data_IF_386725524884
#
_entry.id   IF_386725524884
#
_cell.length_a   1.000
_cell.length_b   1.000
_cell.length_c   1.000
_cell.angle_alpha   90.00
_cell.angle_beta   90.00
_cell.angle_gamma   90.00
#
_symmetry.space_group_name_H-M   'P 1'
#
loop_
_entity.id
_entity.type
_entity.pdbx_description
1 polymer ?
#
# COMPACT_ATOMS: atom_id res chain seq x y z
N UNK A 1 6.86 -1.30 -24.32
CA UNK A 1 7.69 -1.18 -23.13
C UNK A 1 7.08 0.01 -21.79
N UNK A 2 7.47 -0.18 -20.70
CA UNK A 2 6.82 0.72 -19.99
C UNK A 2 7.83 1.68 -19.72
N UNK A 3 8.38 2.97 -19.45
CA UNK A 3 8.93 4.09 -19.03
C UNK A 3 9.59 3.87 -17.80
N UNK A 4 11.07 4.33 -17.68
CA UNK A 4 12.00 3.46 -16.44
C UNK A 4 11.14 4.46 -15.58
N UNK A 5 11.66 4.07 -13.98
CA UNK A 5 11.20 4.33 -12.97
C UNK A 5 11.99 5.93 -13.26
N UNK A 6 11.64 6.83 -12.03
CA UNK A 6 11.59 8.45 -12.44
C UNK A 6 12.88 8.39 -11.65
N UNK A 7 14.09 9.09 -11.65
CA UNK A 7 15.01 9.61 -10.53
C UNK A 7 14.10 10.25 -9.33
N UNK A 8 14.10 9.40 -8.34
CA UNK A 8 13.55 9.42 -6.84
C UNK A 8 14.47 10.52 -5.83
N UNK A 9 13.70 11.47 -5.68
CA UNK A 9 14.69 12.75 -4.75
C UNK A 9 13.89 11.80 -3.22
N UNK A 10 14.26 10.77 -2.53
CA UNK A 10 13.89 10.18 -0.94
C UNK A 10 14.29 10.98 -0.29
N UNK A 11 12.95 11.11 0.85
CA UNK A 11 13.34 12.01 1.99
C UNK A 11 14.47 11.33 2.59
N UNK A 12 15.90 11.77 3.43
CA UNK A 12 16.42 11.02 4.01
C UNK A 12 16.39 11.68 5.68
N UNK A 13 15.30 12.38 5.89
CA UNK A 13 15.13 13.39 7.79
C UNK A 13 13.66 13.30 7.90
N UNK A 14 13.00 13.01 8.79
CA UNK A 14 12.38 12.90 9.30
C UNK A 14 11.55 14.27 9.64
N UNK A 15 10.68 14.98 9.45
CA UNK A 15 10.32 16.24 9.53
C UNK A 15 9.71 16.85 10.60
N UNK A 16 10.17 18.12 11.12
CA UNK A 16 9.80 18.27 12.61
C UNK A 16 8.50 18.10 13.07
N UNK A 17 7.38 18.65 12.55
CA UNK A 17 6.15 17.81 12.53
C UNK A 17 5.96 16.28 12.90
N UNK A 18 6.93 15.70 12.63
CA UNK A 18 6.53 14.10 12.63
C UNK A 18 7.35 13.49 13.63
N UNK A 19 8.50 14.19 14.20
CA UNK A 19 9.01 13.75 15.07
C UNK A 19 8.59 13.60 16.92
N UNK A 20 7.68 14.22 16.49
CA UNK A 20 6.57 13.94 17.88
C UNK A 20 5.73 13.10 17.53
N UNK A 21 5.22 12.76 16.78
CA UNK A 21 4.17 11.35 16.41
C UNK A 21 4.89 10.15 16.74
N UNK A 22 4.39 8.84 16.53
CA UNK A 22 4.30 7.65 16.74
C UNK A 22 5.09 7.38 15.09
N UNK A 23 4.79 8.19 14.55
CA UNK A 23 5.86 7.96 12.64
C UNK A 23 6.86 8.56 13.05
N UNK A 24 7.52 8.71 14.14
CA UNK A 24 9.10 9.54 13.92
C UNK A 24 10.03 8.94 13.04
N UNK A 25 10.27 7.75 12.80
CA UNK A 25 11.16 6.43 12.07
C UNK A 25 10.66 6.83 9.91
N UNK A 26 9.81 7.98 10.24
CA UNK A 26 8.88 7.69 8.54
C UNK A 26 9.71 8.97 8.01
N UNK A 27 10.28 8.63 7.03
CA UNK A 27 10.78 10.32 6.13
C UNK A 27 9.67 10.32 5.18
N UNK A 28 9.39 11.89 5.34
CA UNK A 28 8.15 12.27 4.33
C UNK A 28 8.70 13.87 3.85
N UNK A 29 7.99 14.14 2.60
CA UNK A 29 7.85 14.86 1.62
C UNK A 29 7.21 15.91 2.01
N UNK A 30 7.98 17.35 1.89
CA UNK A 30 7.40 18.60 2.98
C UNK A 30 6.63 19.10 1.93
N UNK A 31 6.22 18.51 0.68
CA UNK A 31 5.14 19.38 -0.51
C UNK A 31 3.90 18.61 -0.58
N UNK A 32 3.61 17.00 0.35
CA UNK A 32 2.67 16.43 0.34
C UNK A 32 1.43 17.80 1.33
N UNK A 33 0.35 17.04 0.92
CA UNK A 33 -0.71 17.64 1.63
C UNK A 33 -1.67 17.19 2.40
N UNK A 34 -1.50 17.18 3.53
CA UNK A 34 -1.86 16.69 4.75
C UNK A 34 -3.51 16.83 5.18
N UNK A 35 -3.68 15.71 5.19
CA UNK A 35 -5.68 15.77 5.14
C UNK A 35 -6.40 15.66 6.63
N UNK A 36 -5.66 15.03 7.24
CA UNK A 36 -6.17 14.72 8.53
C UNK A 36 -4.64 15.00 10.15
N UNK A 37 -4.69 16.59 9.89
CA UNK A 37 -3.38 16.78 10.43
C UNK A 37 -2.12 16.08 10.32
N UNK A 38 -1.72 16.45 11.31
CA UNK A 38 -0.47 15.70 11.51
C UNK A 38 0.05 13.79 11.70
N UNK A 39 -1.13 13.56 12.09
CA UNK A 39 -1.10 11.69 12.64
C UNK A 39 -3.00 11.62 12.68
N UNK A 40 -3.37 10.56 12.26
CA UNK A 40 -2.62 9.42 11.40
C UNK A 40 -2.50 10.24 10.06
N UNK A 41 -1.02 9.77 9.24
CA UNK A 41 -0.18 10.13 8.01
C UNK A 41 -1.62 10.19 7.13
N UNK A 42 -2.38 11.24 6.69
CA UNK A 42 -2.95 10.98 5.29
C UNK A 42 -2.97 12.16 3.82
N UNK A 43 -2.11 12.10 3.21
CA UNK A 43 -2.15 12.80 2.20
C UNK A 43 -2.22 13.04 0.74
N UNK A 44 -1.82 13.25 -0.08
CA UNK A 44 -1.84 14.15 -1.30
C UNK A 44 -1.00 14.51 -2.27
N UNK A 45 -0.12 14.70 -3.21
CA UNK A 45 0.63 15.64 -3.68
C UNK A 45 -0.22 16.39 -3.91
N UNK A 46 0.40 18.06 -4.19
CA UNK A 46 -0.16 18.81 -5.42
C UNK A 46 -0.17 18.31 -6.80
N UNK A 47 -1.87 18.72 -7.33
CA UNK A 47 -2.42 17.98 -8.40
C UNK A 47 -1.21 18.36 -9.78
N UNK A 48 -1.08 19.79 -9.61
CA UNK A 48 0.07 20.01 -10.98
C UNK A 48 1.51 19.04 -10.82
N UNK A 49 1.91 18.82 -9.32
CA UNK A 49 3.34 18.40 -9.43
C UNK A 49 3.20 16.89 -9.75
N UNK A 50 1.48 16.17 -9.39
CA UNK A 50 1.65 14.91 -9.45
C UNK A 50 1.44 14.57 -11.38
N UNK A 51 0.52 15.98 -11.84
CA UNK A 51 0.77 15.91 -13.20
C UNK A 51 1.74 15.95 -14.00
N UNK A 52 2.55 16.60 -13.62
CA UNK A 52 3.55 16.98 -14.48
C UNK A 52 4.83 15.87 -14.35
N UNK A 53 4.76 15.02 -12.85
CA UNK A 53 5.39 14.07 -12.84
C UNK A 53 5.41 12.88 -13.96
N UNK A 54 4.62 13.00 -14.86
CA UNK A 54 3.93 11.73 -15.95
C UNK A 54 3.10 10.58 -16.19
N UNK A 55 3.44 9.60 -16.61
CA UNK A 55 3.05 8.35 -16.15
C UNK A 55 3.22 7.93 -14.36
N UNK A 56 4.38 8.07 -14.29
CA UNK A 56 4.92 6.74 -12.84
C UNK A 56 4.76 8.12 -12.03
N UNK A 57 4.39 8.05 -10.99
CA UNK A 57 4.71 9.54 -9.68
C UNK A 57 5.79 8.64 -9.07
N UNK A 58 6.43 9.85 -8.78
CA UNK A 58 7.64 9.62 -7.95
C UNK A 58 7.65 9.52 -6.32
N UNK A 59 8.12 8.33 -5.15
CA UNK A 59 7.78 7.85 -4.43
C UNK A 59 7.30 8.45 -3.40
N UNK A 60 8.05 9.61 -3.54
CA UNK A 60 8.46 10.80 -2.37
C UNK A 60 6.96 11.50 -2.81
N UNK A 61 6.13 11.66 -3.68
CA UNK A 61 4.48 12.52 -4.15
C UNK A 61 3.81 11.27 -3.90
N UNK A 62 3.98 10.42 -3.50
CA UNK A 62 2.83 9.02 -3.84
C UNK A 62 2.22 9.73 -2.52
N UNK A 63 1.14 9.24 -3.03
CA UNK A 63 -0.95 9.93 -2.37
C UNK A 63 -0.09 8.57 -0.76
N UNK A 64 -0.22 8.77 0.42
CA UNK A 64 -0.74 8.35 1.65
C UNK A 64 -1.77 8.06 2.09
N UNK A 65 -2.36 6.86 2.65
CA UNK A 65 -3.69 6.62 3.35
C UNK A 65 -3.34 5.59 4.65
N UNK A 66 -3.49 5.99 5.61
CA UNK A 66 -2.84 5.04 6.95
C UNK A 66 -4.20 5.78 7.93
N UNK A 67 -4.76 4.42 8.36
CA UNK A 67 -5.99 4.36 9.31
C UNK A 67 -5.36 4.86 10.85
N UNK A 68 -3.86 4.70 11.13
CA UNK A 68 -3.10 4.65 12.09
C UNK A 68 -1.73 5.01 12.39
N UNK A 69 -0.99 4.17 12.87
CA UNK A 69 0.66 4.69 12.91
C UNK A 69 1.01 3.64 12.14
N UNK A 70 2.09 3.70 11.62
CA UNK A 70 3.11 2.70 10.77
C UNK A 70 3.86 2.20 11.93
N UNK A 71 3.86 0.43 11.45
CA UNK A 71 4.40 -0.22 12.12
C UNK A 71 6.24 -0.21 11.72
N UNK A 72 6.75 -0.34 13.16
CA UNK A 72 8.28 -0.11 12.87
C UNK A 72 8.54 -1.59 12.75
N UNK A 73 9.89 -1.33 11.29
CA UNK A 73 9.86 -2.67 11.40
C UNK A 73 11.59 -2.51 10.47
N UNK A 74 12.88 -3.41 11.34
CA UNK A 74 14.35 -2.88 11.40
C UNK A 74 14.54 -3.18 10.35
N UNK A 75 15.55 -2.40 8.94
CA UNK A 75 16.17 -2.99 7.97
C UNK A 75 16.62 -4.13 7.69
N UNK A 76 17.54 -4.98 9.27
CA UNK A 76 18.16 -6.14 9.68
C UNK A 76 17.11 -7.16 9.56
N UNK A 77 15.59 -6.91 10.25
CA UNK A 77 14.71 -7.76 9.83
C UNK A 77 13.51 -8.19 8.59
N UNK A 78 13.82 -7.22 7.76
CA UNK A 78 12.76 -7.37 6.40
C UNK A 78 12.81 -8.42 5.48
N UNK A 79 14.17 -9.28 5.64
CA UNK A 79 13.89 -10.31 5.29
C UNK A 79 13.48 -11.69 5.84
N UNK A 80 13.76 -11.39 7.35
CA UNK A 80 13.02 -12.44 8.06
C UNK A 80 12.07 -12.29 8.47
N UNK A 81 11.46 -11.32 7.57
CA UNK A 81 9.73 -10.63 8.54
C UNK A 81 8.66 -12.22 7.52
N UNK A 82 7.27 -12.42 8.06
CA UNK A 82 6.90 -13.34 8.13
C UNK A 82 5.52 -13.09 7.65
N UNK A 83 4.95 -14.17 6.48
CA UNK A 83 3.23 -13.84 6.46
C UNK A 83 2.65 -15.33 6.89
N UNK A 84 1.38 -15.32 6.86
CA UNK A 84 0.82 -17.26 6.84
C UNK A 84 -0.56 -17.50 5.82
N UNK A 85 -0.55 -18.29 5.26
CA UNK A 85 -1.55 -18.23 4.80
C UNK A 85 -2.62 -19.48 5.46
N UNK A 86 -4.05 -19.31 5.80
CA UNK A 86 -4.47 -20.32 6.50
C UNK A 86 -6.14 -19.76 6.21
N UNK A 87 -6.95 -20.65 6.86
CA UNK A 87 -8.20 -20.84 6.79
C UNK A 87 -8.46 -21.75 5.92
N UNK A 88 -9.35 -21.90 4.76
CA UNK A 88 -9.69 -22.95 3.91
C UNK A 88 -9.03 -23.20 3.04
N UNK A 89 -7.75 -23.55 3.49
CA UNK A 89 -6.78 -24.28 2.40
C UNK A 89 -6.41 -25.80 3.20
N UNK A 90 -5.65 -26.60 2.16
CA UNK A 90 -5.08 -27.38 2.52
C UNK A 90 -3.97 -27.63 2.83
N UNK A 91 -2.91 -26.89 2.67
CA UNK A 91 -1.68 -26.90 2.99
C UNK A 91 -1.16 -25.78 3.71
N UNK A 92 -1.88 -25.14 5.04
CA UNK A 92 -1.13 -24.21 5.56
C UNK A 92 -0.04 -23.46 5.55
N UNK A 93 0.58 -22.54 5.32
CA UNK A 93 2.26 -22.15 4.90
C UNK A 93 2.00 -20.65 6.40
N UNK A 94 3.56 -20.80 6.41
CA UNK A 94 4.31 -19.59 6.79
C UNK A 94 5.19 -19.35 6.18
N UNK A 95 5.81 -18.04 5.58
CA UNK A 95 6.76 -18.05 4.54
C UNK A 95 7.67 -16.65 4.89
N UNK A 96 9.02 -16.39 5.16
CA UNK A 96 9.32 -15.09 4.96
C UNK A 96 9.53 -14.73 3.64
N UNK A 97 10.03 -12.98 4.03
CA UNK A 97 9.87 -12.84 2.84
C UNK A 97 11.40 -13.16 1.68
N UNK A 98 12.16 -13.48 2.65
CA UNK A 98 13.38 -14.12 1.79
C UNK A 98 13.25 -15.40 1.22
N UNK A 99 11.63 -16.31 1.28
CA UNK A 99 11.79 -17.37 0.58
C UNK A 99 11.21 -16.86 -0.10
N UNK A 100 10.07 -16.01 -0.11
CA UNK A 100 9.12 -15.00 -1.28
C UNK A 100 10.04 -14.68 -2.70
N UNK A 101 11.37 -14.06 -2.32
CA UNK A 101 12.20 -13.44 -3.00
C UNK A 101 12.47 -14.93 -4.40
N UNK A 102 12.24 -16.04 -3.66
CA UNK A 102 13.14 -17.08 -4.67
C UNK A 102 11.94 -17.65 -5.67
N UNK A 103 10.54 -16.82 -5.80
CA UNK A 103 9.93 -17.09 -6.73
C UNK A 103 9.95 -16.28 -7.98
N UNK A 104 9.43 -16.55 -8.80
CA UNK A 104 9.32 -15.94 -10.27
C UNK A 104 8.60 -14.25 -9.95
N UNK A 105 9.46 -13.25 -10.47
CA UNK A 105 8.88 -11.98 -10.08
C UNK A 105 8.58 -11.58 -11.52
N UNK A 106 7.11 -10.34 -11.25
CA UNK A 106 7.03 -10.08 -12.78
C UNK A 106 6.27 -8.37 -12.08
N UNK A 107 6.69 -8.10 -13.10
CA UNK A 107 6.85 -6.27 -12.99
C UNK A 107 5.81 -5.67 -13.79
N UNK A 108 4.76 -5.28 -13.34
CA UNK A 108 3.64 -4.09 -13.71
C UNK A 108 3.06 -2.76 -13.19
N UNK A 109 2.78 -2.20 -14.24
CA UNK A 109 2.40 -1.06 -14.24
C UNK A 109 1.10 -0.85 -13.09
N UNK A 110 0.80 -0.32 -12.02
CA UNK A 110 -0.50 0.00 -11.59
C UNK A 110 -1.08 1.32 -11.12
N UNK A 111 -1.76 1.31 -11.14
CA UNK A 111 -2.61 3.32 -10.62
C UNK A 111 -3.48 2.74 -9.53
N UNK A 112 -2.82 3.28 -7.96
CA UNK A 112 -3.24 2.85 -6.65
C UNK A 112 -4.57 4.27 -6.78
N UNK A 113 -5.69 4.07 -6.50
CA UNK A 113 -6.43 5.19 -6.26
C UNK A 113 -7.18 4.86 -4.59
N UNK A 114 -7.30 5.88 -4.30
CA UNK A 114 -8.07 6.06 -2.69
C UNK A 114 -9.56 6.12 -2.86
N UNK A 115 -10.38 5.00 -2.77
CA UNK A 115 -11.67 5.19 -2.43
C UNK A 115 -12.15 6.80 -2.15
N UNK A 116 -11.75 7.81 -1.90
CA UNK A 116 -11.60 9.07 -0.69
C UNK A 116 -11.29 9.93 -2.24
N UNK A 117 -10.76 9.45 -3.16
CA UNK A 117 -10.78 10.55 -4.01
C UNK A 117 -11.66 11.23 -4.52
N UNK A 118 -11.92 12.86 -4.61
CA UNK A 118 -12.76 13.77 -4.68
C UNK A 118 -13.49 14.16 -4.21
N UNK A 119 -13.47 13.68 -2.82
CA UNK A 119 -14.85 13.64 -1.79
C UNK A 119 -15.06 14.94 -1.18
N UNK A 120 -13.82 15.67 -1.09
CA UNK A 120 -14.19 16.76 -1.28
C UNK A 120 -14.73 17.85 -1.66
N UNK A 121 -15.33 17.56 -2.78
CA UNK A 121 -16.23 17.65 -3.89
C UNK A 121 -18.00 17.48 -3.08
N UNK A 122 -17.90 16.47 -2.74
CA UNK A 122 -19.19 15.98 -2.52
C UNK A 122 -19.55 16.46 -0.76
N UNK A 123 -18.40 16.70 -0.13
CA UNK A 123 -18.32 17.65 1.09
C UNK A 123 -18.92 18.58 1.14
N UNK A 124 -18.54 19.43 0.01
CA UNK A 124 -19.11 20.65 0.19
C UNK A 124 -20.86 20.75 -0.94
N UNK A 125 -21.35 19.96 -1.17
CA UNK A 125 -22.56 19.57 -1.35
C UNK A 125 -23.21 18.96 0.08
N UNK A 126 -22.95 18.18 0.25
CA UNK A 126 -23.28 17.75 2.11
C UNK A 126 -22.26 16.58 2.33
N UNK A 127 -21.97 17.45 3.73
CA UNK A 127 -20.59 17.02 4.63
C UNK A 127 -20.85 15.11 4.65
N UNK A 128 -19.89 14.48 4.77
CA UNK A 128 -20.07 13.29 4.92
C UNK A 128 -18.97 12.68 6.17
N UNK A 129 -19.19 11.30 6.49
CA UNK A 129 -18.26 11.44 7.93
C UNK A 129 -16.60 11.34 7.22
N UNK A 130 -16.13 11.54 6.31
CA UNK A 130 -15.10 11.25 5.70
C UNK A 130 -14.36 12.52 5.54
N UNK A 131 -13.00 12.30 6.04
CA UNK A 131 -12.04 13.70 5.59
C UNK A 131 -11.99 14.45 4.05
N UNK A 132 -11.71 15.19 3.80
CA UNK A 132 -11.75 15.62 2.36
C UNK A 132 -10.60 15.28 1.81
N UNK A 133 -10.58 14.90 0.96
CA UNK A 133 -9.39 14.75 -0.55
C UNK A 133 -9.55 15.53 -1.22
N UNK A 134 -8.63 15.85 -2.11
CA UNK A 134 -8.87 16.93 -3.60
C UNK A 134 -8.89 15.56 -4.37
N UNK A 135 -8.68 15.62 -5.67
CA UNK A 135 -8.41 15.31 -6.99
C UNK A 135 -6.90 14.68 -7.18
N UNK A 136 -6.10 14.02 -6.12
CA UNK A 136 -4.50 13.71 -6.08
C UNK A 136 -4.67 12.76 -5.64
N UNK A 137 -5.87 11.87 -4.44
CA UNK A 137 -5.84 10.67 -4.04
C UNK A 137 -5.96 9.31 -4.84
N UNK A 138 -4.37 9.32 -6.15
CA UNK A 138 -3.86 8.79 -6.65
C UNK A 138 -2.82 8.72 -7.05
N UNK A 139 -1.94 7.72 -7.45
CA UNK A 139 -0.90 7.28 -7.72
C UNK A 139 -0.21 6.28 -8.27
N UNK A 140 0.83 6.00 -9.63
CA UNK A 140 1.08 5.43 -10.20
C UNK A 140 2.28 4.39 -10.25
N UNK A 141 2.91 3.40 -10.01
CA UNK A 141 4.35 2.62 -10.21
C UNK A 141 3.93 1.51 -10.89
N UNK A 142 5.52 0.84 -10.95
CA UNK A 142 5.93 0.01 -11.67
C UNK A 142 6.12 -1.09 -10.12
N UNK A 143 4.71 -1.83 -9.67
CA UNK A 143 5.20 -2.87 -8.87
C UNK A 143 5.77 -3.83 -9.13
N UNK A 144 6.43 -4.44 -8.26
CA UNK A 144 7.64 -6.11 -8.96
C UNK A 144 7.37 -7.03 -7.46
N UNK A 145 6.65 -8.17 -7.39
CA UNK A 145 6.70 -9.59 -6.63
C UNK A 145 6.42 -10.52 -6.94
N UNK A 146 5.42 -11.37 -6.86
CA UNK A 146 5.35 -13.09 -6.80
C UNK A 146 3.57 -12.84 -7.28
N UNK A 147 3.54 -13.37 -8.08
CA UNK A 147 1.28 -13.63 -8.03
C UNK A 147 1.17 -13.79 -7.14
N UNK A 148 0.27 -13.93 -6.54
CA UNK A 148 -0.80 -13.94 -5.53
C UNK A 148 -0.59 -15.45 -5.83
N UNK A 149 -1.49 -15.68 -7.21
CA UNK A 149 -1.72 -17.32 -7.55
C UNK A 149 -0.76 -18.32 -7.67
N UNK A 150 0.38 -18.04 -7.81
CA UNK A 150 1.93 -18.93 -7.39
C UNK A 150 1.83 -19.15 -5.90
N UNK A 151 1.55 -18.62 -5.14
CA UNK A 151 1.54 -18.65 -3.79
C UNK A 151 0.16 -19.43 -2.94
N UNK A 152 -1.12 -19.13 -3.34
CA UNK A 152 -1.97 -19.76 -3.23
C UNK A 152 -2.00 -21.53 -3.85
N UNK A 153 -2.06 -21.43 -5.12
CA UNK A 153 -1.76 -23.19 -5.37
C UNK A 153 -0.92 -23.77 -4.93
N UNK A 154 0.21 -23.15 -4.10
CA UNK A 154 0.76 -24.00 -3.18
C UNK A 154 0.21 -24.44 -1.45
N UNK A 155 -0.72 -23.42 -0.95
CA UNK A 155 -1.50 -23.10 0.25
C UNK A 155 -2.80 -24.26 -0.39
N UNK A 156 -3.06 -24.42 -1.69
CA UNK A 156 -4.55 -25.59 -2.09
C UNK A 156 -5.53 -25.02 -1.28
N UNK A 157 -6.21 -24.10 -2.37
CA UNK A 157 -7.64 -23.52 -0.90
C UNK A 157 -8.47 -24.85 -1.56
N UNK A 158 -9.36 -24.98 -0.64
CA UNK A 158 -10.46 -26.14 -0.55
C UNK A 158 -11.70 -25.27 -1.64
N UNK A 159 -12.50 -26.47 -1.98
CA UNK A 159 -13.98 -26.49 -2.44
C UNK A 159 -14.95 -25.63 -1.80
N UNK A 160 -15.19 -24.81 -1.93
CA UNK A 160 -16.27 -23.91 -1.69
C UNK A 160 -15.18 -22.64 -1.09
N UNK A 161 -14.33 -22.57 -0.44
CA UNK A 161 -13.29 -21.15 -1.04
C UNK A 161 -14.39 -20.10 -1.81
N UNK A 162 -14.09 -19.15 -1.31
CA UNK A 162 -14.61 -17.78 -1.95
C UNK A 162 -13.98 -16.42 -2.20
N UNK A 163 -13.19 -16.21 -1.23
CA UNK A 163 -12.22 -15.16 -0.78
C UNK A 163 -11.30 -14.98 -0.30
N UNK A 164 -10.56 -14.37 -0.31
CA UNK A 164 -9.11 -14.12 -0.02
C UNK A 164 -9.05 -13.03 1.33
N UNK A 165 -9.19 -13.35 2.46
CA UNK A 165 -8.79 -12.19 3.41
C UNK A 165 -7.18 -11.64 3.99
N UNK A 166 -7.31 -10.66 3.82
CA UNK A 166 -5.69 -9.58 4.14
C UNK A 166 -5.72 -8.97 5.63
N UNK A 167 -4.83 -9.37 5.92
CA UNK A 167 -4.81 -8.58 7.07
C UNK A 167 -3.26 -8.28 7.69
N UNK A 168 -3.19 -6.40 7.68
CA UNK A 168 -1.50 -5.81 8.04
C UNK A 168 -1.28 -6.13 9.04
N UNK A 169 -0.25 -5.75 9.22
CA UNK A 169 0.31 -5.55 10.77
C UNK A 169 0.46 -4.12 11.68
N UNK A 170 -0.57 -3.70 11.20
CA UNK A 170 -1.02 -2.08 11.85
C UNK A 170 -1.61 -2.37 13.17
N UNK A 171 -1.45 -1.56 14.14
CA UNK A 171 -2.36 -1.66 15.39
C UNK A 171 -3.19 -0.79 15.28
N UNK A 172 -4.94 -0.68 15.07
CA UNK A 172 -5.54 0.65 14.83
C UNK A 172 -6.52 0.00 16.34
N UNK A 173 -7.02 1.15 16.64
CA UNK A 173 -8.19 1.04 17.75
C UNK A 173 -9.10 -0.28 17.78
N UNK A 174 -9.26 -0.61 16.56
CA UNK A 174 -10.62 -1.48 16.69
C UNK A 174 -9.70 -2.81 16.21
N UNK A 175 -8.18 -3.17 16.15
CA UNK A 175 -7.60 -4.49 15.50
C UNK A 175 -6.83 -3.84 14.60
N UNK A 176 -6.60 -4.73 14.10
CA UNK A 176 -5.53 -4.76 13.06
C UNK A 176 -6.41 -4.18 11.21
N UNK A 177 -5.55 -3.74 10.40
CA UNK A 177 -6.40 -3.39 9.41
C UNK A 177 -6.67 -4.79 8.30
N UNK A 178 -7.93 -5.17 8.00
CA UNK A 178 -8.15 -6.08 7.54
C UNK A 178 -8.86 -5.88 6.59
N UNK A 179 -8.76 -6.65 4.83
CA UNK A 179 -9.88 -6.49 4.05
C UNK A 179 -10.19 -7.70 3.41
N UNK A 180 -10.91 -8.19 2.15
CA UNK A 180 -11.06 -9.41 1.56
C UNK A 180 -11.21 -8.99 -0.08
N UNK A 181 -10.67 -9.60 -1.10
CA UNK A 181 -10.62 -9.78 -2.39
C UNK A 181 -11.75 -11.02 -2.84
N UNK A 182 -12.16 -11.19 -3.74
CA UNK A 182 -12.78 -12.44 -4.45
C UNK A 182 -11.50 -13.72 -4.78
N UNK A 183 -11.50 -14.41 -4.19
CA UNK A 183 -10.38 -15.93 -4.25
C UNK A 183 -10.49 -15.53 -5.99
N UNK A 184 -11.29 -16.02 -7.07
CA UNK A 184 -11.22 -15.45 -8.58
C UNK A 184 -10.21 -14.63 -8.64
N UNK A 185 -10.40 -13.64 -7.83
CA UNK A 185 -9.45 -11.95 -8.39
C UNK A 185 -8.20 -12.09 -8.00
N UNK A 186 -8.04 -13.45 -6.83
CA UNK A 186 -6.15 -13.02 -5.89
C UNK A 186 -5.97 -14.50 -7.08
N UNK A 187 -6.35 -15.58 -8.00
CA UNK A 187 -5.98 -16.82 -8.70
C UNK A 187 -5.61 -15.58 -9.93
N UNK A 188 -5.94 -14.85 -10.43
CA UNK A 188 -5.98 -13.87 -11.53
C UNK A 188 -4.16 -13.59 -11.42
N UNK A 189 -3.89 -12.90 -13.29
CA UNK A 189 -2.32 -12.94 -13.31
C UNK A 189 -2.01 -10.92 -12.77
N UNK A 190 -3.22 -10.35 -12.23
CA UNK A 190 -3.16 -9.30 -12.06
C UNK A 190 -3.02 -9.36 -10.37
N UNK A 191 -3.11 -10.13 -9.71
CA UNK A 191 -2.83 -9.85 -7.93
C UNK A 191 -1.43 -10.23 -7.42
N UNK A 192 -0.54 -9.41 -7.25
CA UNK A 192 0.65 -10.30 -6.62
C UNK A 192 1.44 -9.44 -5.18
N UNK A 193 2.34 -9.85 -5.03
CA UNK A 193 3.07 -9.12 -3.33
C UNK A 193 3.70 -8.05 -4.47
N UNK A 194 3.79 -7.07 -3.26
CA UNK A 194 4.29 -5.50 -3.77
C UNK A 194 5.66 -5.24 -3.14
N UNK A 195 6.82 -5.04 -3.81
CA UNK A 195 7.31 -3.97 -3.97
C UNK A 195 7.10 -2.52 -5.17
N UNK A 196 7.50 -1.41 -4.62
CA UNK A 196 7.54 -0.16 -5.30
C UNK A 196 8.20 -0.14 -5.85
N UNK A 197 8.65 -0.03 -7.17
CA UNK A 197 9.93 0.45 -7.95
C UNK A 197 9.95 1.91 -8.08
#
# INVERSE_FOLDING_TARGET
MFPLPLQTDKPTETLECDKKTPDAHVHRDNRLIRLTGIHPFNCEPPLSLLYDSGFLTPIELWFVRNHGAVPELQDSEVLNWTFTIEGMVETPLTMTLLELLSYSQTTLPATLVCAGNRRKEENIVRKSNGFNWGSAGHSTALFTGVLMSEILKVAKPKHGARYMCMEGADKLPNGYYGTSIRLSTAMNDFCFTLTLN
#
